data_IF_498663346488
#
_entry.id   IF_498663346488
#
_cell.length_a   1.000
_cell.length_b   1.000
_cell.length_c   1.000
_cell.angle_alpha   90.00
_cell.angle_beta   90.00
_cell.angle_gamma   90.00
#
_symmetry.space_group_name_H-M   'P 1'
#
loop_
_entity.id
_entity.type
_entity.pdbx_description
1 polymer ?
#
# COMPACT_ATOMS: atom_id res chain seq x y z
N UNK A 1 -24.59 17.77 17.72
CA UNK A 1 -23.44 17.42 17.07
C UNK A 1 -22.73 18.81 16.09
N UNK A 2 -21.93 19.22 16.40
CA UNK A 2 -21.29 20.39 16.06
C UNK A 2 -21.14 20.34 14.33
N UNK A 3 -20.97 19.26 13.81
CA UNK A 3 -20.58 19.59 12.44
C UNK A 3 -20.74 18.03 11.58
N UNK A 4 -21.77 17.45 11.68
CA UNK A 4 -22.32 15.97 11.32
C UNK A 4 -21.14 15.89 9.78
N UNK A 5 -21.21 16.85 8.98
CA UNK A 5 -20.65 16.77 7.68
C UNK A 5 -19.14 16.53 7.61
N UNK A 6 -18.30 16.91 8.66
CA UNK A 6 -16.94 17.00 9.15
C UNK A 6 -16.56 15.19 9.24
N UNK A 7 -17.27 14.54 10.04
CA UNK A 7 -17.28 13.30 10.72
C UNK A 7 -17.52 12.43 9.64
N UNK A 8 -18.34 12.56 8.56
CA UNK A 8 -18.58 12.07 7.27
C UNK A 8 -17.66 11.74 6.74
N UNK A 9 -16.67 12.63 6.01
CA UNK A 9 -15.81 12.72 5.29
C UNK A 9 -14.33 12.29 5.95
N UNK A 10 -13.97 12.57 7.41
CA UNK A 10 -13.00 12.59 8.00
C UNK A 10 -13.03 10.58 8.69
N UNK A 11 -13.98 9.94 8.64
CA UNK A 11 -14.40 8.86 9.07
C UNK A 11 -14.30 7.62 7.56
N UNK A 12 -14.72 8.28 6.17
CA UNK A 12 -14.21 7.55 5.47
C UNK A 12 -13.03 7.77 5.06
N UNK A 13 -12.60 9.10 4.88
CA UNK A 13 -10.65 9.11 4.77
C UNK A 13 -9.50 8.16 5.50
N UNK A 14 -10.71 8.23 6.88
CA UNK A 14 -9.31 7.11 7.78
C UNK A 14 -9.43 5.94 7.35
N UNK A 15 -10.37 5.15 7.01
CA UNK A 15 -10.64 3.87 6.44
C UNK A 15 -9.73 3.92 5.10
N UNK A 16 -9.98 4.91 4.12
CA UNK A 16 -9.63 4.72 2.75
C UNK A 16 -7.93 4.93 3.33
N UNK A 17 -7.45 5.31 4.13
CA UNK A 17 -5.89 5.78 4.27
C UNK A 17 -5.71 4.78 4.89
N UNK A 18 -5.63 4.13 6.03
CA UNK A 18 -5.10 3.11 6.57
C UNK A 18 -4.46 1.87 5.33
N UNK A 19 -5.90 1.48 4.60
CA UNK A 19 -5.61 1.08 3.28
C UNK A 19 -4.84 1.31 1.69
N UNK A 20 -4.47 2.91 1.71
CA UNK A 20 -3.93 3.26 0.98
C UNK A 20 -2.80 3.37 1.64
N UNK A 21 -1.85 3.36 2.77
CA UNK A 21 -0.83 3.53 3.06
C UNK A 21 -0.22 2.09 3.44
N UNK A 22 -0.94 0.68 3.25
CA UNK A 22 -0.75 -0.12 3.31
C UNK A 22 -0.05 -0.72 0.98
N UNK A 23 -1.26 0.15 0.77
CA UNK A 23 -1.04 -0.11 -0.61
C UNK A 23 0.11 0.40 -0.97
N UNK A 24 0.30 1.60 -1.36
CA UNK A 24 1.59 2.86 -1.26
C UNK A 24 2.61 2.20 -0.51
N UNK A 25 2.68 1.35 0.45
CA UNK A 25 4.40 0.53 0.98
C UNK A 25 4.58 -0.32 -0.23
N UNK A 26 3.11 -0.75 -1.16
CA UNK A 26 3.72 -1.97 -1.93
C UNK A 26 4.41 -1.41 -3.05
N UNK A 27 3.74 -0.35 -3.87
CA UNK A 27 4.12 0.03 -5.24
C UNK A 27 5.39 0.93 -4.68
N UNK A 28 6.08 1.39 -3.32
CA UNK A 28 7.26 1.64 -3.36
C UNK A 28 8.17 0.63 -3.29
N UNK A 29 8.16 -0.33 -2.44
CA UNK A 29 9.05 -1.31 -2.52
C UNK A 29 8.86 -2.11 -3.76
N UNK A 30 7.82 -1.99 -4.57
CA UNK A 30 8.23 -2.81 -5.96
C UNK A 30 8.79 -2.17 -7.06
N UNK A 31 8.79 -0.71 -6.89
CA UNK A 31 9.60 -0.13 -7.63
C UNK A 31 11.19 -0.09 -7.04
N UNK A 32 11.22 -0.06 -5.46
CA UNK A 32 12.62 -0.17 -5.22
C UNK A 32 13.21 -1.64 -5.66
N UNK A 33 12.26 -2.88 -5.94
CA UNK A 33 12.87 -3.92 -6.28
C UNK A 33 13.41 -3.71 -7.47
N UNK A 34 12.78 -2.91 -8.61
CA UNK A 34 12.89 -2.93 -9.96
C UNK A 34 13.85 -2.54 -10.57
N UNK A 35 14.26 -0.86 -9.14
CA UNK A 35 15.63 -0.80 -9.26
C UNK A 35 16.94 -1.41 -8.73
N UNK A 36 16.97 -2.38 -7.88
CA UNK A 36 17.55 -3.22 -7.34
C UNK A 36 18.05 -4.66 -8.78
N UNK A 37 17.04 -4.67 -9.17
CA UNK A 37 16.92 -5.64 -10.21
C UNK A 37 17.66 -5.20 -11.45
N UNK A 38 18.11 -3.97 -11.96
CA UNK A 38 18.49 -3.08 -12.93
C UNK A 38 17.24 -3.25 -13.89
N UNK A 39 16.29 -3.80 -13.97
CA UNK A 39 14.92 -4.34 -14.63
C UNK A 39 14.39 -3.25 -15.44
N UNK A 40 14.91 -2.09 -15.00
CA UNK A 40 14.52 -0.57 -15.46
C UNK A 40 15.67 -0.42 -17.10
N UNK A 41 16.28 -0.80 -17.18
CA UNK A 41 17.43 -0.86 -17.99
C UNK A 41 16.26 -1.49 -19.12
N UNK A 42 15.69 -2.47 -19.28
CA UNK A 42 15.29 -3.26 -20.26
C UNK A 42 13.85 -3.20 -20.32
N UNK A 43 13.11 -2.15 -19.60
CA UNK A 43 11.86 -1.96 -19.77
C UNK A 43 11.87 -0.52 -21.29
N UNK A 44 10.97 -0.97 -21.99
CA UNK A 44 10.35 0.13 -23.15
C UNK A 44 9.65 1.41 -22.31
N UNK A 45 9.23 2.10 -22.81
CA UNK A 45 8.72 3.46 -22.31
C UNK A 45 7.15 2.93 -22.40
N UNK A 46 6.93 2.32 -23.40
CA UNK A 46 4.89 1.97 -22.91
C UNK A 46 5.07 0.55 -21.85
N UNK A 47 5.95 0.21 -21.81
CA UNK A 47 6.21 -0.69 -19.97
C UNK A 47 6.02 0.07 -19.12
N UNK A 48 6.77 1.12 -19.16
CA UNK A 48 7.07 2.22 -17.73
C UNK A 48 5.66 2.67 -17.25
N UNK A 49 5.13 2.95 -18.67
CA UNK A 49 3.72 3.42 -18.55
C UNK A 49 2.73 2.59 -17.97
N UNK A 50 2.82 1.32 -18.53
CA UNK A 50 1.71 0.15 -18.03
C UNK A 50 2.15 0.08 -16.42
N UNK A 51 3.06 0.02 -15.99
CA UNK A 51 3.51 -0.31 -14.84
C UNK A 51 3.19 0.91 -13.93
N UNK A 52 2.97 1.79 -14.17
CA UNK A 52 3.00 3.39 -13.10
C UNK A 52 0.92 3.24 -13.61
N UNK A 53 0.44 3.19 -14.24
CA UNK A 53 -1.20 3.26 -14.50
C UNK A 53 -1.75 1.60 -13.77
N UNK A 54 -0.68 0.93 -13.67
CA UNK A 54 -0.96 -0.55 -12.39
C UNK A 54 -0.36 0.06 -11.11
N UNK A 55 0.19 0.80 -10.94
CA UNK A 55 0.54 1.09 -9.20
C UNK A 55 -0.18 1.86 -8.93
N UNK A 56 -0.50 2.87 -9.70
CA UNK A 56 -2.12 4.00 -9.62
C UNK A 56 -3.06 3.11 -9.33
N UNK A 57 -3.28 2.10 -9.91
CA UNK A 57 -5.08 1.54 -9.69
C UNK A 57 -4.57 0.59 -8.46
N UNK A 58 -3.75 0.02 -8.25
CA UNK A 58 -3.36 -0.10 -6.62
C UNK A 58 -3.39 0.83 -5.76
N UNK A 59 -2.69 1.49 -5.68
CA UNK A 59 -2.69 3.09 -4.93
C UNK A 59 -3.92 3.58 -4.62
N UNK A 60 -4.80 3.81 -5.93
CA UNK A 60 -5.89 4.54 -5.56
C UNK A 60 -6.94 3.69 -5.49
N UNK A 61 -7.51 2.73 -6.79
CA UNK A 61 -8.36 2.30 -7.40
C UNK A 61 -8.89 0.73 -6.00
N UNK A 62 -7.72 0.74 -5.24
CA UNK A 62 -8.11 -0.48 -4.19
C UNK A 62 -8.62 0.23 -2.99
N UNK A 63 -7.85 1.28 -2.33
CA UNK A 63 -8.47 2.43 -1.13
C UNK A 63 -10.07 2.68 -1.40
N UNK A 64 -10.18 3.52 -2.50
CA UNK A 64 -11.30 3.84 -3.28
C UNK A 64 -12.70 2.62 -3.06
N UNK A 65 -12.17 1.51 -3.91
CA UNK A 65 -13.14 0.29 -3.54
C UNK A 65 -13.46 -0.28 -2.12
N UNK A 66 -12.52 -0.44 -1.42
CA UNK A 66 -12.81 -0.32 0.14
C UNK A 66 -13.87 0.89 0.71
N UNK A 67 -13.65 1.91 0.55
CA UNK A 67 -14.46 3.08 0.78
C UNK A 67 -15.75 2.68 0.87
N UNK A 68 -15.77 2.85 -0.74
CA UNK A 68 -17.03 1.98 -1.56
C UNK A 68 -17.93 0.85 -0.83
N UNK A 69 -17.27 -0.46 -0.37
CA UNK A 69 -17.65 -1.39 -0.26
C UNK A 69 -18.26 -1.26 1.30
N UNK A 70 -16.97 -0.03 2.47
CA UNK A 70 -17.12 0.21 3.83
C UNK A 70 -18.98 1.32 3.74
N UNK A 71 -19.51 1.44 2.86
CA UNK A 71 -20.52 2.32 3.11
C UNK A 71 -21.75 1.00 3.35
N UNK A 72 -21.51 -0.34 2.94
CA UNK A 72 -22.57 -1.80 2.98
C UNK A 72 -22.58 -1.81 4.24
N UNK A 73 -21.30 -1.94 5.29
CA UNK A 73 -21.22 -2.82 6.20
C UNK A 73 -21.12 -1.86 7.39
N UNK A 74 -21.46 -0.49 6.97
CA UNK A 74 -21.79 0.58 7.99
C UNK A 74 -22.60 0.46 9.17
N UNK A 75 -22.28 -0.40 10.32
CA UNK A 75 -23.27 0.10 11.37
C UNK A 75 -24.31 1.24 11.31
N UNK A 76 -23.84 2.20 12.10
CA UNK A 76 -23.97 3.38 12.63
C UNK A 76 -23.08 4.27 11.60
N UNK A 77 -23.38 5.71 11.56
CA UNK A 77 -23.05 6.45 10.65
C UNK A 77 -21.50 6.85 11.02
N UNK A 78 -21.49 6.77 12.24
CA UNK A 78 -19.82 7.62 13.46
C UNK A 78 -20.33 7.48 14.79
N UNK A 79 -19.23 7.29 15.21
CA UNK A 79 -18.85 7.45 16.92
C UNK A 79 -17.99 8.79 17.44
N UNK A 80 -18.38 8.97 17.96
CA UNK A 80 -18.00 10.32 18.62
C UNK A 80 -17.44 9.88 20.24
N UNK A 81 -15.53 9.41 19.84
CA UNK A 81 -15.37 9.41 21.55
C UNK A 81 -14.58 10.84 21.74
N UNK A 82 -14.75 10.77 22.92
CA UNK A 82 -14.11 12.19 23.72
C UNK A 82 -12.43 12.12 23.57
N UNK A 83 -11.92 13.14 23.35
CA UNK A 83 -10.38 13.26 22.79
C UNK A 83 -10.25 12.73 21.38
N UNK A 84 -10.77 11.85 21.22
CA UNK A 84 -10.42 11.36 19.53
C UNK A 84 -10.84 11.65 18.17
N UNK A 85 -12.17 12.38 18.91
CA UNK A 85 -13.09 13.13 17.42
C UNK A 85 -13.57 12.12 16.79
N UNK A 86 -14.26 11.80 15.53
CA UNK A 86 -15.04 11.00 14.91
C UNK A 86 -14.44 9.60 14.46
N UNK A 87 -15.44 8.91 14.38
CA UNK A 87 -14.57 7.73 14.07
C UNK A 87 -15.52 6.82 13.92
N UNK A 88 -15.09 5.73 12.71
CA UNK A 88 -15.85 5.21 11.77
C UNK A 88 -15.89 3.72 12.63
N UNK A 89 -18.11 3.60 12.67
CA UNK A 89 -18.02 2.33 12.87
C UNK A 89 -18.23 1.37 12.53
N UNK A 90 -17.65 0.28 12.94
CA UNK A 90 -17.45 -1.32 11.88
C UNK A 90 -17.99 -1.67 13.07
N UNK A 91 -19.72 -2.37 12.82
CA UNK A 91 -20.62 -3.38 12.97
C UNK A 91 -19.52 -4.77 12.79
N UNK A 92 -19.40 -5.58 14.04
CA UNK A 92 -18.08 -6.69 13.89
C UNK A 92 -19.31 -7.85 13.12
N UNK A 93 -19.21 -8.13 12.22
CA UNK A 93 -19.49 -9.08 11.25
C UNK A 93 -18.60 -9.60 10.54
N UNK A 94 -18.97 -10.57 9.93
CA UNK A 94 -18.33 -12.01 9.00
C UNK A 94 -17.37 -10.75 7.45
N UNK A 95 -18.61 -10.08 7.34
CA UNK A 95 -18.29 -9.10 5.82
C UNK A 95 -17.24 -8.17 6.15
N UNK A 96 -17.28 -7.96 7.33
CA UNK A 96 -16.18 -6.46 7.89
C UNK A 96 -14.45 -7.18 7.86
N UNK A 97 -14.58 -8.21 8.16
CA UNK A 97 -13.37 -8.64 8.55
C UNK A 97 -13.00 -9.01 6.96
N UNK A 98 -13.41 -9.79 6.06
CA UNK A 98 -12.64 -9.73 4.46
C UNK A 98 -13.35 -8.78 4.08
N UNK A 99 -13.98 -7.89 4.00
CA UNK A 99 -13.34 -6.76 3.27
C UNK A 99 -13.14 -5.26 3.73
N UNK A 100 -12.50 -5.27 4.73
CA UNK A 100 -11.96 -4.09 5.75
C UNK A 100 -10.86 -4.80 5.88
N UNK A 101 -10.74 -5.56 7.25
CA UNK A 101 -9.51 -5.88 7.97
C UNK A 101 -8.93 -6.63 7.31
N UNK A 102 -8.71 -7.29 6.40
CA UNK A 102 -7.86 -8.28 5.91
C UNK A 102 -7.11 -7.48 4.88
N UNK A 103 -7.31 -6.87 4.12
CA UNK A 103 -6.53 -5.99 3.13
C UNK A 103 -5.27 -5.14 3.64
N UNK A 104 -5.12 -4.39 4.45
CA UNK A 104 -4.06 -3.75 5.14
C UNK A 104 -2.71 -5.34 5.43
N UNK A 105 -3.42 -6.04 6.41
CA UNK A 105 -1.84 -6.83 6.95
C UNK A 105 -1.76 -7.95 5.27
N UNK A 106 -2.29 -8.25 4.53
CA UNK A 106 -2.15 -8.83 3.46
C UNK A 106 -1.10 -7.85 2.69
N UNK A 107 -1.01 -6.29 1.96
CA UNK A 107 -0.68 -5.57 1.38
C UNK A 107 0.60 -5.59 2.15
N UNK A 108 0.38 -5.49 3.44
CA UNK A 108 1.70 -5.28 4.08
C UNK A 108 2.68 -6.52 4.03
N UNK A 109 2.34 -7.61 4.07
CA UNK A 109 3.14 -9.19 4.04
C UNK A 109 3.80 -9.02 2.37
N UNK A 110 2.87 -8.57 1.48
CA UNK A 110 3.45 -8.40 0.39
C UNK A 110 4.54 -7.25 -0.02
N UNK A 111 4.07 -6.40 0.77
CA UNK A 111 5.18 -5.27 1.01
C UNK A 111 6.55 -5.84 1.40
N UNK A 112 6.60 -6.27 2.55
CA UNK A 112 7.72 -7.03 3.25
C UNK A 112 8.53 -7.99 2.19
N UNK A 113 7.69 -8.55 1.31
CA UNK A 113 8.32 -9.85 0.72
C UNK A 113 8.59 -8.98 -0.84
N UNK A 114 8.48 -7.87 -1.09
CA UNK A 114 8.84 -7.46 -2.41
C UNK A 114 9.88 -6.44 -1.75
N UNK A 115 10.28 -6.05 -0.39
CA UNK A 115 11.27 -5.16 0.17
C UNK A 115 12.76 -6.39 0.55
N UNK A 116 12.21 -7.64 0.98
CA UNK A 116 13.42 -8.56 1.36
C UNK A 116 14.02 -8.94 0.02
N UNK A 117 13.31 -8.99 -1.64
CA UNK A 117 13.52 -9.41 -2.52
C UNK A 117 14.63 -8.39 -2.77
N UNK A 118 13.68 -7.23 -2.78
CA UNK A 118 14.48 -6.01 -3.04
C UNK A 118 16.13 -5.78 -2.72
N UNK A 119 16.45 -5.63 -1.28
CA UNK A 119 17.42 -5.59 -0.11
C UNK A 119 18.07 -7.01 -0.87
N UNK A 120 18.07 -8.13 -1.06
CA UNK A 120 18.70 -9.45 -1.25
C UNK A 120 19.60 -8.87 -2.51
N UNK A 121 18.43 -8.61 -3.81
CA UNK A 121 19.11 -8.17 -4.99
C UNK A 121 20.26 -7.03 -5.06
N UNK A 122 20.24 -6.11 -4.54
CA UNK A 122 21.22 -4.68 -3.89
C UNK A 122 22.19 -5.40 -3.11
N UNK A 123 22.10 -5.95 -2.54
CA UNK A 123 23.25 -6.95 -1.89
C UNK A 123 24.31 -7.53 -2.40
N UNK A 124 23.69 -8.88 -3.52
CA UNK A 124 24.12 -9.84 -4.34
C UNK A 124 24.87 -8.59 -5.05
N UNK A 125 24.38 -8.10 -5.43
CA UNK A 125 25.09 -6.82 -6.48
C UNK A 125 26.11 -5.73 -6.24
N UNK A 126 26.03 -5.49 -4.69
CA UNK A 126 27.49 -4.74 -4.12
C UNK A 126 28.33 -6.08 -3.63
N UNK A 127 28.44 -6.95 -3.32
CA UNK A 127 29.41 -7.92 -3.67
C UNK A 127 29.53 -8.50 -4.92
N UNK A 128 29.04 -8.54 -5.86
CA UNK A 128 29.72 -8.34 -7.04
C UNK A 128 30.79 -7.49 -7.67
N UNK A 129 29.96 -6.30 -7.50
CA UNK A 129 30.91 -5.27 -7.54
C UNK A 129 32.24 -4.97 -6.96
N UNK A 130 32.27 -5.22 -5.41
CA UNK A 130 33.34 -5.84 -4.64
C UNK A 130 34.57 -6.49 -5.11
N UNK A 131 34.05 -7.97 -5.87
CA UNK A 131 34.68 -8.60 -6.44
C UNK A 131 35.26 -8.62 -7.68
N UNK A 132 35.12 -7.42 -8.45
CA UNK A 132 35.29 -6.74 -9.44
C UNK A 132 36.49 -5.91 -9.53
N UNK A 133 36.43 -5.17 -8.57
CA UNK A 133 37.31 -4.16 -8.08
C UNK A 133 38.66 -5.12 -7.48
N UNK A 134 38.71 -6.44 -7.01
CA UNK A 134 39.42 -7.15 -6.23
C UNK A 134 39.69 -7.29 -7.60
N UNK A 135 39.13 -8.22 -8.39
CA UNK A 135 40.02 -8.96 -9.41
C UNK A 135 40.71 -8.13 -10.83
N UNK A 136 40.31 -6.00 -10.61
CA UNK A 136 41.24 -5.31 -11.22
C UNK A 136 42.43 -5.08 -10.58
N UNK A 137 42.68 -5.76 -9.44
CA UNK A 137 43.89 -4.72 -8.51
C UNK A 137 44.80 -5.98 -8.84
N UNK A 138 44.91 -7.25 -9.52
CA UNK A 138 45.65 -8.56 -9.95
C UNK A 138 46.17 -8.33 -11.49
#
# INVERSE_FOLDING_TARGET
>A
DIAPIWCDITTKLRVGADVGNAAASVCLMRQLESIAAARQIHFSPSDRRRQRMIDLGVGLGLPTLVMILHVVVQGHRYDILQRVGCIATVYWSYPALFFVTIWPPFLLTLAAAYGALALRLFLARRYQFAKLLESSKS
#
